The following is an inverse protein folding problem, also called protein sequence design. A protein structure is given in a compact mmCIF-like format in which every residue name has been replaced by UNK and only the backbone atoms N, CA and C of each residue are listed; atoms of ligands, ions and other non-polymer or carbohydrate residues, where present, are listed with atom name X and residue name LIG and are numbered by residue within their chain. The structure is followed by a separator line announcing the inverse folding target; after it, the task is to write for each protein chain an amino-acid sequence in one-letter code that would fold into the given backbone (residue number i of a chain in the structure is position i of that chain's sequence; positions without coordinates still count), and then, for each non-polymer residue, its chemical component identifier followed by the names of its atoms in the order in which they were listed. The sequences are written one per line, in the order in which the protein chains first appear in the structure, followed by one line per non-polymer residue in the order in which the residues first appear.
data_IF_005591145118
#
_entry.id   IF_005591145118
#
_cell.length_a   1.000
_cell.length_b   1.000
_cell.length_c   1.000
_cell.angle_alpha   90.00
_cell.angle_beta   90.00
_cell.angle_gamma   90.00
#
_symmetry.space_group_name_H-M   'P 1'
#
loop_
_entity.id
_entity.type
_entity.pdbx_description
1 polymer ?
#
# COMPACT_ATOMS: atom_id res chain seq x y z
N UNK A 1 -31.08 -62.74 26.86
CA UNK A 1 -30.78 -62.18 25.39
C UNK A 1 -31.98 -61.08 24.92
N UNK A 2 -32.30 -60.28 25.63
CA UNK A 2 -33.09 -58.88 25.53
C UNK A 2 -33.43 -58.81 23.60
N UNK A 3 -34.42 -58.68 23.06
CA UNK A 3 -34.62 -58.13 21.81
C UNK A 3 -34.56 -56.60 21.85
N UNK A 4 -33.52 -55.77 21.05
CA UNK A 4 -34.10 -54.84 20.92
C UNK A 4 -34.92 -54.62 19.67
N UNK A 5 -36.22 -53.73 20.06
CA UNK A 5 -37.02 -54.18 19.03
C UNK A 5 -37.14 -52.98 18.53
N UNK A 6 -37.23 -52.81 17.40
CA UNK A 6 -37.04 -50.79 16.32
C UNK A 6 -38.48 -50.88 16.07
N UNK A 7 -39.21 -49.92 16.90
CA UNK A 7 -40.32 -49.33 16.25
C UNK A 7 -40.38 -48.11 15.28
N UNK A 8 -41.52 -48.12 14.44
CA UNK A 8 -41.78 -46.47 13.78
C UNK A 8 -40.88 -45.55 14.44
N UNK A 9 -41.33 -45.14 15.46
CA UNK A 9 -41.08 -44.21 16.07
C UNK A 9 -39.78 -43.68 16.17
N UNK A 10 -38.56 -44.93 16.97
CA UNK A 10 -37.27 -45.01 16.71
C UNK A 10 -36.56 -44.64 15.12
N UNK A 11 -37.41 -45.15 14.59
CA UNK A 11 -36.50 -45.16 13.10
C UNK A 11 -36.98 -43.95 13.02
N UNK A 12 -37.77 -43.14 12.53
CA UNK A 12 -38.02 -41.99 12.47
C UNK A 12 -37.22 -40.59 13.06
N UNK A 13 -37.25 -40.92 14.55
CA UNK A 13 -36.25 -40.38 15.25
C UNK A 13 -34.76 -40.34 14.91
N UNK A 14 -34.51 -41.46 14.82
CA UNK A 14 -33.19 -41.98 14.04
C UNK A 14 -32.94 -40.83 12.74
N UNK A 15 -33.65 -41.14 11.73
CA UNK A 15 -33.65 -40.45 10.22
C UNK A 15 -33.72 -39.24 10.42
N UNK A 16 -34.24 -38.40 11.26
CA UNK A 16 -34.18 -37.18 11.94
C UNK A 16 -32.70 -36.36 12.51
N UNK A 17 -32.54 -37.40 13.11
CA UNK A 17 -30.89 -36.81 13.72
C UNK A 17 -29.86 -37.38 12.65
N UNK A 18 -30.12 -38.12 11.68
CA UNK A 18 -29.11 -38.22 10.79
C UNK A 18 -29.59 -36.92 9.62
N UNK A 19 -30.46 -36.62 9.01
CA UNK A 19 -30.73 -35.22 8.47
C UNK A 19 -30.33 -34.28 9.42
N UNK A 20 -30.44 -34.20 10.37
CA UNK A 20 -29.56 -33.04 10.65
C UNK A 20 -27.80 -32.96 11.13
N UNK A 21 -27.67 -33.92 11.28
CA UNK A 21 -25.63 -34.07 11.37
C UNK A 21 -25.42 -34.09 10.05
N UNK A 22 -26.01 -34.08 8.76
CA UNK A 22 -26.08 -33.71 7.22
C UNK A 22 -26.31 -31.98 6.69
N UNK A 23 -26.79 -31.16 7.81
CA UNK A 23 -27.03 -30.06 7.61
C UNK A 23 -25.60 -29.05 8.25
N UNK A 24 -24.98 -29.60 6.81
CA UNK A 24 -23.33 -28.76 6.73
C UNK A 24 -23.58 -27.13 7.12
N UNK A 25 -22.89 -26.75 7.93
CA UNK A 25 -22.96 -25.14 7.47
C UNK A 25 -22.92 -24.70 6.33
N UNK A 26 -24.04 -24.22 5.84
CA UNK A 26 -24.12 -23.61 4.55
C UNK A 26 -22.70 -22.90 4.30
N UNK A 27 -22.01 -22.81 3.12
CA UNK A 27 -20.40 -22.11 3.03
C UNK A 27 -21.51 -20.65 3.11
N UNK A 28 -20.73 -19.78 3.86
CA UNK A 28 -21.37 -18.48 4.17
C UNK A 28 -21.12 -18.06 2.48
N UNK A 29 -22.03 -17.58 1.75
CA UNK A 29 -21.70 -16.84 0.77
C UNK A 29 -21.55 -15.34 1.36
N UNK A 30 -20.39 -15.11 0.53
CA UNK A 30 -19.63 -13.99 0.92
C UNK A 30 -20.41 -12.64 0.72
N UNK A 31 -21.18 -11.82 1.80
CA UNK A 31 -22.27 -11.04 1.48
C UNK A 31 -21.57 -9.72 0.19
N UNK A 32 -22.82 -9.67 -0.61
CA UNK A 32 -22.51 -8.49 -1.59
C UNK A 32 -21.93 -7.30 -0.65
N UNK A 33 -20.59 -5.83 -0.92
CA UNK A 33 -20.70 -5.42 -0.19
C UNK A 33 -21.35 -3.86 0.32
N UNK A 34 -22.17 -3.66 0.90
CA UNK A 34 -22.62 -2.42 1.05
C UNK A 34 -21.60 -1.16 0.36
N UNK A 35 -22.76 -0.37 -0.34
CA UNK A 35 -21.80 0.70 -0.39
C UNK A 35 -22.89 1.97 0.50
N UNK A 36 -21.95 2.77 0.60
CA UNK A 36 -22.92 3.66 1.23
C UNK A 36 -22.66 4.11 2.85
N UNK A 37 -22.60 5.17 3.84
CA UNK A 37 -22.52 5.35 5.06
C UNK A 37 -21.69 6.02 5.33
N UNK A 38 -21.36 6.90 6.92
CA UNK A 38 -20.45 7.41 7.71
C UNK A 38 -19.41 6.57 8.66
N UNK A 39 -18.22 6.28 8.16
CA UNK A 39 -17.27 5.78 9.16
C UNK A 39 -17.06 6.86 10.28
N UNK A 40 -17.27 6.56 11.14
CA UNK A 40 -16.61 7.77 12.09
C UNK A 40 -15.39 6.58 13.15
N UNK A 41 -14.28 7.39 13.01
CA UNK A 41 -13.08 6.36 13.56
C UNK A 41 -12.78 7.58 14.78
N UNK A 42 -12.52 6.92 15.85
CA UNK A 42 -11.94 7.69 16.89
C UNK A 42 -10.25 7.84 16.84
N UNK A 43 -9.42 8.79 16.86
CA UNK A 43 -8.23 8.75 16.71
C UNK A 43 -7.35 9.28 18.00
N UNK A 44 -6.26 8.53 18.53
CA UNK A 44 -5.17 9.12 20.01
C UNK A 44 -4.67 9.89 19.65
N UNK A 45 -4.48 10.62 17.97
CA UNK A 45 -3.42 12.06 18.29
C UNK A 45 -3.53 12.56 17.03
N UNK A 46 -3.82 14.32 16.62
CA UNK A 46 -4.03 15.02 15.88
C UNK A 46 -2.29 14.65 15.08
N UNK A 47 -1.98 14.31 13.67
CA UNK A 47 -0.48 14.69 13.15
C UNK A 47 -0.30 16.49 12.58
N UNK A 48 0.80 16.64 13.20
CA UNK A 48 1.03 18.04 12.66
C UNK A 48 0.98 18.18 11.47
N UNK A 49 1.01 17.58 10.64
CA UNK A 49 1.06 16.98 8.60
C UNK A 49 0.30 16.24 8.18
N UNK A 50 -0.18 15.98 7.11
CA UNK A 50 -0.84 14.92 6.58
C UNK A 50 -0.11 14.29 5.52
N UNK A 51 1.03 14.49 5.23
CA UNK A 51 2.35 14.25 4.32
C UNK A 51 3.00 13.21 4.21
N UNK A 52 3.13 12.21 4.29
CA UNK A 52 3.71 10.63 4.76
C UNK A 52 4.84 10.48 3.86
N UNK A 53 4.90 11.62 2.90
CA UNK A 53 6.31 11.56 1.77
C UNK A 53 7.62 12.32 2.83
N UNK A 54 6.87 13.18 3.84
CA UNK A 54 8.03 13.81 4.71
C UNK A 54 8.08 13.04 5.91
N UNK A 55 7.04 12.25 6.64
CA UNK A 55 6.83 11.73 7.90
C UNK A 55 6.23 10.60 7.97
N UNK A 56 7.38 9.52 8.07
CA UNK A 56 6.50 8.30 8.54
C UNK A 56 6.42 8.41 9.83
N UNK A 57 5.08 7.96 10.14
CA UNK A 57 4.62 7.97 11.64
C UNK A 57 2.99 7.48 11.80
N UNK A 58 2.84 6.52 12.70
CA UNK A 58 1.49 6.03 12.87
C UNK A 58 0.30 7.56 12.80
N UNK A 59 0.39 8.30 13.61
CA UNK A 59 -0.83 9.62 13.68
C UNK A 59 -0.92 10.00 11.76
N UNK A 60 -0.07 10.40 11.00
CA UNK A 60 -0.13 10.22 9.79
C UNK A 60 -0.52 9.59 8.81
N UNK A 61 -0.05 8.20 9.09
CA UNK A 61 -0.76 7.25 8.14
C UNK A 61 -1.94 6.92 8.26
N UNK A 62 -2.71 7.07 9.75
CA UNK A 62 -3.98 6.99 10.08
C UNK A 62 -4.80 7.45 9.39
N UNK A 63 -4.31 9.00 8.42
CA UNK A 63 -5.67 9.81 7.91
C UNK A 63 -5.04 9.38 6.35
N UNK A 64 -4.27 9.75 6.37
CA UNK A 64 -3.09 10.26 4.86
C UNK A 64 -2.96 9.12 4.04
N UNK A 65 -3.02 8.03 4.76
CA UNK A 65 -3.17 6.17 3.73
C UNK A 65 -3.94 5.77 2.65
N UNK A 66 -5.13 7.25 2.95
CA UNK A 66 -6.60 6.60 2.12
C UNK A 66 -6.56 8.01 1.30
N UNK A 67 -5.21 9.04 0.93
CA UNK A 67 -5.38 9.87 0.15
C UNK A 67 -3.57 10.04 -0.83
N UNK A 68 -2.69 9.58 -0.21
CA UNK A 68 -1.61 9.78 -0.84
C UNK A 68 -1.31 7.94 -0.96
N UNK A 69 -0.71 7.87 -2.19
CA UNK A 69 -0.59 6.25 -2.22
C UNK A 69 1.21 6.27 -2.49
N UNK A 70 1.59 4.92 -2.02
CA UNK A 70 3.18 4.72 -2.18
C UNK A 70 3.25 3.95 -3.67
N UNK A 71 4.52 3.36 -3.63
CA UNK A 71 5.27 2.96 -4.80
C UNK A 71 4.20 1.10 -4.75
N UNK A 72 4.88 0.63 -3.73
CA UNK A 72 4.32 -0.47 -3.04
C UNK A 72 4.05 -0.30 -1.38
N UNK A 73 2.71 -1.43 -1.37
CA UNK A 73 2.60 -1.53 -0.11
C UNK A 73 2.88 -3.03 0.86
N UNK A 74 2.88 -2.79 2.30
CA UNK A 74 3.01 -4.17 2.68
C UNK A 74 2.03 -5.39 2.67
N UNK A 75 1.79 -6.48 2.66
CA UNK A 75 1.23 -7.57 2.12
C UNK A 75 2.04 -8.93 3.06
N UNK A 76 0.68 -9.72 3.09
CA UNK A 76 0.63 -10.70 3.40
C UNK A 76 1.04 -11.97 2.67
N UNK A 77 0.42 -11.48 1.75
CA UNK A 77 0.13 -12.41 0.53
C UNK A 77 0.76 -12.08 -1.17
N UNK A 78 1.35 -10.87 -0.54
CA UNK A 78 2.23 -10.20 -1.61
C UNK A 78 3.45 -10.54 -1.85
N UNK A 79 3.92 -10.70 -3.36
CA UNK A 79 5.47 -11.47 -3.74
C UNK A 79 6.66 -10.83 -2.43
N UNK A 80 7.58 -11.28 -1.37
CA UNK A 80 8.70 -10.35 -0.77
C UNK A 80 7.87 -9.59 0.31
N UNK A 81 6.55 -10.23 0.70
CA UNK A 81 5.86 -9.05 1.46
C UNK A 81 5.24 -7.98 1.06
N UNK A 82 5.04 -7.75 -0.13
CA UNK A 82 4.54 -6.41 -0.63
C UNK A 82 3.41 -7.20 -1.91
N UNK A 83 3.04 -5.69 -2.02
CA UNK A 83 1.73 -5.93 -2.97
C UNK A 83 2.10 -4.36 -4.03
N UNK A 84 1.72 -4.51 -5.05
CA UNK A 84 1.63 -3.48 -6.05
C UNK A 84 0.92 -2.28 -5.60
N UNK A 85 1.50 -1.07 -5.97
CA UNK A 85 0.78 0.04 -5.88
C UNK A 85 0.53 1.16 -7.05
N UNK A 86 1.33 2.04 -7.42
CA UNK A 86 1.73 2.86 -7.84
C UNK A 86 2.73 2.44 -9.07
N UNK A 87 3.89 0.98 -8.65
CA UNK A 87 4.63 0.47 -9.40
C UNK A 87 4.03 -0.71 -9.59
N UNK A 88 4.02 -1.48 -10.57
CA UNK A 88 3.32 -2.72 -10.83
C UNK A 88 4.91 -3.44 -10.49
N UNK A 89 5.84 -3.45 -10.89
CA UNK A 89 7.18 -4.09 -10.53
C UNK A 89 7.91 -3.34 -10.54
N UNK A 90 9.44 -3.54 -9.94
CA UNK A 90 10.35 -3.34 -9.16
C UNK A 90 11.36 -4.38 -9.57
N UNK A 91 12.81 -4.29 -9.98
CA UNK A 91 14.29 -4.68 -10.31
C UNK A 91 15.39 -3.65 -10.21
N UNK A 92 15.99 -4.56 -9.10
CA UNK A 92 17.23 -3.75 -8.82
C UNK A 92 18.49 -4.60 -9.37
N UNK A 93 19.36 -3.71 -9.91
CA UNK A 93 20.51 -4.31 -10.58
C UNK A 93 21.47 -4.97 -9.76
N UNK A 94 22.52 -6.03 -10.17
CA UNK A 94 23.12 -6.73 -9.86
C UNK A 94 24.25 -6.37 -9.30
N UNK A 95 24.80 -4.84 -9.97
CA UNK A 95 25.65 -4.36 -9.03
C UNK A 95 25.21 -3.32 -7.92
N UNK A 96 24.13 -3.37 -7.93
CA UNK A 96 23.23 -2.45 -6.71
C UNK A 96 23.30 -0.90 -6.97
N UNK A 97 23.49 -0.13 -8.54
CA UNK A 97 23.78 1.12 -8.36
C UNK A 97 22.28 1.20 -9.18
N UNK A 98 21.33 0.61 -9.56
CA UNK A 98 20.20 1.01 -9.91
C UNK A 98 19.24 0.01 -9.51
N UNK A 99 17.78 0.61 -9.58
CA UNK A 99 16.52 0.11 -9.04
C UNK A 99 15.43 0.96 -9.96
N UNK A 100 14.78 -0.48 -11.07
CA UNK A 100 13.96 0.25 -12.08
C UNK A 100 12.11 -0.07 -11.81
N UNK A 101 11.79 0.87 -10.93
CA UNK A 101 10.04 0.65 -11.57
C UNK A 101 9.27 1.10 -12.94
N UNK A 102 8.62 0.03 -12.92
CA UNK A 102 7.58 0.31 -13.74
C UNK A 102 6.25 0.46 -12.98
N UNK A 103 5.58 2.01 -13.79
CA UNK A 103 4.69 2.23 -13.05
C UNK A 103 3.61 2.25 -14.06
N UNK A 104 2.20 1.78 -12.80
CA UNK A 104 0.94 2.24 -13.59
C UNK A 104 0.35 2.85 -14.26
N UNK A 105 -0.16 2.80 -15.17
CA UNK A 105 -0.92 3.51 -16.01
C UNK A 105 -2.26 4.11 -16.02
N UNK A 106 -2.44 5.46 -16.36
CA UNK A 106 -4.00 5.59 -16.48
C UNK A 106 -4.08 6.09 -15.01
N UNK A 107 -3.54 6.49 -14.30
CA UNK A 107 -3.36 7.14 -12.91
C UNK A 107 -3.52 8.46 -12.72
N UNK A 108 -4.42 9.12 -12.28
CA UNK A 108 -4.40 10.49 -12.34
C UNK A 108 -4.52 10.79 -10.80
N UNK A 109 -3.89 12.31 -10.78
CA UNK A 109 -4.06 13.18 -9.10
C UNK A 109 -5.86 13.07 -9.19
N UNK A 110 -6.11 13.70 -7.55
CA UNK A 110 -7.27 14.25 -7.51
C UNK A 110 -8.00 15.49 -8.25
N UNK A 111 -6.84 16.09 -8.94
CA UNK A 111 -7.42 17.11 -9.26
C UNK A 111 -7.48 17.08 -10.98
N UNK A 112 -7.29 15.62 -11.20
CA UNK A 112 -7.44 15.24 -12.28
C UNK A 112 -6.26 15.25 -13.45
N UNK A 113 -5.20 15.65 -13.37
CA UNK A 113 -3.87 15.56 -14.10
C UNK A 113 -3.10 14.08 -13.68
N UNK A 114 -2.67 13.34 -15.32
CA UNK A 114 -1.62 12.23 -14.86
C UNK A 114 -0.44 12.26 -14.15
N UNK A 115 -0.73 11.21 -13.21
CA UNK A 115 0.45 10.83 -12.50
C UNK A 115 1.64 10.21 -13.84
N UNK A 116 2.70 10.69 -13.02
CA UNK A 116 3.81 10.38 -13.97
C UNK A 116 4.98 9.75 -13.15
N UNK A 117 6.45 9.58 -13.82
CA UNK A 117 7.32 9.01 -13.41
C UNK A 117 7.92 10.30 -13.22
N UNK A 118 7.66 11.49 -13.39
CA UNK A 118 8.01 12.80 -13.00
C UNK A 118 7.87 13.20 -11.57
N UNK A 119 7.09 12.51 -11.17
CA UNK A 119 6.25 12.70 -9.58
C UNK A 119 7.16 11.91 -8.74
N UNK A 120 7.54 10.83 -9.23
CA UNK A 120 8.22 9.78 -8.30
C UNK A 120 9.49 10.19 -8.96
N UNK A 121 10.39 11.05 -9.27
CA UNK A 121 11.65 11.42 -9.59
C UNK A 121 11.67 12.83 -8.64
N UNK A 122 10.62 13.61 -8.69
CA UNK A 122 10.41 14.88 -7.86
C UNK A 122 10.21 13.89 -6.53
N UNK A 123 9.37 13.54 -6.42
CA UNK A 123 9.23 12.58 -5.02
C UNK A 123 10.30 12.17 -3.84
N UNK A 124 11.21 11.78 -5.22
CA UNK A 124 12.65 11.05 -4.31
C UNK A 124 13.55 11.98 -4.06
N UNK A 125 13.41 12.83 -5.02
CA UNK A 125 15.14 13.64 -5.31
C UNK A 125 14.68 14.41 -4.19
N UNK A 126 13.67 15.48 -4.13
CA UNK A 126 13.19 16.56 -3.39
C UNK A 126 12.82 16.62 -2.02
N UNK A 127 11.79 15.21 -1.81
CA UNK A 127 11.30 15.04 -0.43
C UNK A 127 11.87 14.01 0.55
N UNK A 128 12.10 12.84 -0.38
CA UNK A 128 12.75 11.21 0.70
C UNK A 128 13.75 11.44 0.62
N UNK A 129 14.87 11.38 -0.26
CA UNK A 129 16.58 11.72 0.47
C UNK A 129 16.52 13.28 1.08
N UNK A 130 15.68 14.69 1.07
CA UNK A 130 16.75 15.46 1.81
C UNK A 130 15.54 15.74 3.00
N UNK A 131 14.24 15.42 2.93
CA UNK A 131 13.23 16.06 4.09
C UNK A 131 12.86 14.28 4.83
N UNK A 132 12.26 13.64 4.10
CA UNK A 132 12.12 12.22 5.04
C UNK A 132 12.69 11.60 6.05
N UNK A 133 12.41 11.77 7.08
CA UNK A 133 12.52 11.43 8.99
C UNK A 133 13.87 10.11 8.42
N UNK A 134 13.04 9.34 7.63
CA UNK A 134 13.81 7.84 7.49
C UNK A 134 14.60 7.87 6.45
N UNK A 135 14.26 8.50 5.41
CA UNK A 135 14.30 8.59 3.97
C UNK A 135 15.84 9.22 4.15
N UNK A 136 16.09 10.06 4.44
CA UNK A 136 17.53 10.60 4.21
C UNK A 136 18.40 9.83 4.63
N UNK A 137 18.02 8.66 5.65
CA UNK A 137 19.82 7.70 5.66
C UNK A 137 19.18 7.17 4.31
N UNK A 138 17.93 5.79 4.23
CA UNK A 138 17.77 4.92 2.93
C UNK A 138 17.94 5.62 1.95
N UNK A 139 18.04 6.76 1.29
CA UNK A 139 18.37 7.47 0.13
C UNK A 139 19.43 8.11 -0.18
N UNK A 140 20.28 8.25 0.69
CA UNK A 140 21.43 9.01 0.95
C UNK A 140 22.43 9.47 -0.13
N UNK A 141 22.51 7.73 -0.64
CA UNK A 141 23.59 7.73 -1.87
C UNK A 141 22.10 7.66 -3.29
N UNK A 142 20.87 7.52 -3.30
CA UNK A 142 20.44 8.13 -4.28
C UNK A 142 20.98 9.78 -5.13
N UNK A 143 21.12 9.41 -6.66
CA UNK A 143 22.27 10.38 -7.17
C UNK A 143 21.53 11.12 -7.99
N UNK A 144 20.19 10.25 -8.83
CA UNK A 144 19.44 10.90 -9.92
C UNK A 144 18.56 9.64 -10.03
N UNK A 145 17.21 10.55 -10.65
CA UNK A 145 16.13 9.74 -11.14
C UNK A 145 15.86 9.76 -12.42
N UNK A 146 15.97 8.64 -13.60
CA UNK A 146 15.91 8.73 -14.49
C UNK A 146 14.58 8.32 -15.50
N UNK A 147 13.65 8.97 -16.17
CA UNK A 147 12.89 9.21 -16.47
C UNK A 147 12.48 8.92 -17.97
N UNK A 148 12.95 7.94 -18.76
CA UNK A 148 13.03 7.35 -19.65
C UNK A 148 11.54 7.73 -20.82
N UNK A 149 10.35 7.66 -20.01
CA UNK A 149 9.62 7.26 -20.28
C UNK A 149 8.43 7.72 -18.99
N UNK A 150 7.01 8.13 -19.48
CA UNK A 150 5.96 8.66 -18.16
C UNK A 150 5.72 6.92 -16.99
N UNK A 151 6.09 6.58 -17.79
CA UNK A 151 5.91 5.13 -16.94
C UNK A 151 7.05 4.53 -15.98
N UNK A 152 8.23 4.49 -16.94
CA UNK A 152 9.55 3.98 -16.03
C UNK A 152 10.41 4.77 -15.01
N UNK A 153 9.79 4.42 -14.22
CA UNK A 153 11.33 5.50 -12.97
C UNK A 153 12.71 4.88 -12.30
N UNK A 154 13.63 5.30 -13.13
CA UNK A 154 15.37 4.40 -12.82
C UNK A 154 15.95 5.11 -11.67
N UNK A 155 16.16 4.73 -10.97
CA UNK A 155 16.87 5.16 -10.07
C UNK A 155 18.09 5.13 -9.63
N UNK A 156 19.37 5.69 -9.86
CA UNK A 156 20.47 5.63 -9.76
C UNK A 156 21.38 5.96 -8.48
N UNK A 157 22.02 5.27 -8.08
CA UNK A 157 23.18 5.32 -6.50
C UNK A 157 24.17 5.49 -7.15
N UNK A 158 24.69 6.73 -6.53
CA UNK A 158 26.24 7.20 -6.46
C UNK A 158 27.05 6.00 -5.61
N UNK A 159 26.77 5.03 -5.01
CA UNK A 159 27.42 3.35 -4.33
C UNK A 159 26.36 2.64 -4.69
N UNK A 160 27.13 1.11 -4.83
CA UNK A 160 25.77 0.06 -4.46
C UNK A 160 25.42 0.26 -3.40
N UNK A 161 23.95 -0.25 -3.61
CA UNK A 161 23.00 -0.21 -2.66
C UNK A 161 22.60 -1.25 -2.55
N UNK A 162 22.17 -1.62 -1.21
CA UNK A 162 21.34 -3.11 -1.51
C UNK A 162 19.79 -3.09 -1.81
N UNK A 163 19.53 -3.92 -3.05
CA UNK A 163 18.29 -3.83 -3.64
C UNK A 163 17.33 -3.81 -2.65
N UNK A 164 17.42 -5.03 -1.43
CA UNK A 164 16.39 -5.35 -0.24
C UNK A 164 16.38 -3.93 0.35
N UNK A 165 17.46 -3.17 0.71
CA UNK A 165 17.03 -2.23 1.67
C UNK A 165 16.03 -1.11 1.12
N UNK A 166 16.47 -1.01 -0.54
CA UNK A 166 15.08 0.18 -0.90
C UNK A 166 13.80 -0.89 -1.30
N UNK A 167 13.74 -1.79 -1.27
CA UNK A 167 12.56 -3.27 -1.40
C UNK A 167 11.82 -2.72 0.15
N UNK A 168 12.28 -2.91 0.94
CA UNK A 168 11.40 -2.92 2.54
C UNK A 168 11.23 -1.85 2.73
N UNK A 169 11.80 -0.53 2.03
CA UNK A 169 11.16 0.53 2.27
C UNK A 169 10.02 1.32 1.69
N UNK A 170 9.78 0.73 0.80
CA UNK A 170 8.90 0.95 -0.15
C UNK A 170 7.10 1.19 0.54
N UNK A 171 6.87 0.67 1.53
CA UNK A 171 5.97 0.23 2.05
C UNK A 171 5.68 2.14 3.28
N UNK A 172 6.77 2.58 3.67
CA UNK A 172 6.59 3.37 4.03
C UNK A 172 7.41 4.95 4.01
N UNK A 173 8.12 4.52 3.45
CA UNK A 173 8.82 5.65 2.56
C UNK A 173 8.98 6.59 0.56
N UNK A 174 8.02 5.83 0.07
CA UNK A 174 7.47 6.06 -0.90
C UNK A 174 6.19 6.33 -1.47
N UNK A 175 5.62 7.24 -0.40
CA UNK A 175 4.41 8.19 -0.79
C UNK A 175 4.86 8.80 -1.94
N UNK A 176 4.08 9.03 -2.97
CA UNK A 176 4.26 10.08 -4.27
C UNK A 176 3.69 11.01 -4.07
N UNK A 177 4.15 11.93 -3.99
CA UNK A 177 3.45 13.43 -3.87
C UNK A 177 3.31 14.06 -5.68
N UNK A 178 2.20 15.13 -5.98
CA UNK A 178 2.04 15.68 -7.54
C UNK A 178 3.32 16.80 -7.43
N UNK A 179 3.99 16.47 -8.74
CA UNK A 179 5.32 17.33 -8.95
C UNK A 179 4.68 19.23 -8.75
N UNK A 180 3.28 18.92 -9.92
CA UNK A 180 2.96 20.38 -10.24
C UNK A 180 2.11 21.08 -9.01
N UNK A 181 2.27 20.79 -7.85
CA UNK A 181 2.08 21.31 -6.42
C UNK A 181 3.08 21.76 -5.42
N UNK A 182 3.77 20.90 -5.64
CA UNK A 182 5.02 20.87 -4.65
C UNK A 182 6.67 21.53 -4.88
N UNK A 183 6.51 21.72 -6.28
CA UNK A 183 7.56 22.23 -6.89
C UNK A 183 7.54 23.98 -6.64
N UNK A 184 6.37 24.19 -6.26
CA UNK A 184 6.62 25.62 -6.01
C UNK A 184 6.55 25.96 -4.81
N UNK A 185 7.91 27.02 -4.04
CA UNK A 185 7.46 27.60 -2.46
C UNK A 185 8.72 26.13 -1.79
N UNK A 186 8.30 26.41 -0.60
CA UNK A 186 9.21 25.22 0.40
C UNK A 186 8.01 24.48 0.19
N UNK A 187 8.73 23.31 0.49
CA UNK A 187 7.90 21.66 0.52
C UNK A 187 7.21 21.74 1.65
N UNK A 188 8.07 22.24 2.84
CA UNK A 188 8.04 21.63 4.31
C UNK A 188 6.49 23.00 4.56
N UNK A 189 6.84 24.00 3.94
CA UNK A 189 5.82 25.40 4.02
C UNK A 189 4.56 25.05 3.16
N UNK A 190 4.83 24.07 2.77
CA UNK A 190 3.28 24.03 1.40
C UNK A 190 2.29 23.25 2.10
N UNK A 191 0.69 24.57 1.75
CA UNK A 191 -0.29 24.16 2.19
C UNK A 191 -1.12 22.70 2.22
N UNK A 192 -0.81 22.00 0.76
CA UNK A 192 -0.99 21.07 0.73
C UNK A 192 -0.68 19.77 1.74
N UNK A 193 0.51 20.27 2.72
CA UNK A 193 0.91 19.35 3.56
C UNK A 193 -0.18 19.15 4.68
N UNK A 194 -1.44 19.81 4.74
CA UNK A 194 -2.39 19.95 5.91
C UNK A 194 -4.03 20.36 5.37
N UNK A 195 -4.05 19.63 4.11
CA UNK A 195 -4.97 20.15 3.16
C UNK A 195 -5.73 18.55 3.10
#
# INVERSE_FOLDING_TARGET
MSGFTISRRTMLAGSAMLLASTAMPAPGWAQTPKKGGRLVLAADSEPRNLNPAIVASNGVFFISSKIVETLAEASFDGKDGLAPRLALSWEGAADGLSVTFKLRDGVKWHDGKPFTSADVAFSALQIWKPLQNLGRTVFKDLASVDTPDDLTAVFKFAKPTPFQLIRNALPALSSVVPKHIYEVGKIAENPANNA
#
